data_IF_971757393050
#
_entry.id   IF_971757393050
#
_cell.length_a   1.000
_cell.length_b   1.000
_cell.length_c   1.000
_cell.angle_alpha   90.00
_cell.angle_beta   90.00
_cell.angle_gamma   90.00
#
_symmetry.space_group_name_H-M   'P 1'
#
loop_
_entity.id
_entity.type
_entity.pdbx_description
1 polymer ?
#
# COMPACT_ATOMS: atom_id res chain seq x y z
N UNK A 1 1.62 -9.72 -34.15
CA UNK A 1 2.23 -9.33 -35.36
C UNK A 1 1.72 -10.01 -36.48
N UNK A 2 1.25 -9.93 -37.47
CA UNK A 2 1.04 -10.32 -38.81
C UNK A 2 1.89 -9.78 -39.74
N UNK A 3 1.38 -10.68 -40.98
CA UNK A 3 1.78 -10.00 -42.47
C UNK A 3 1.25 -11.00 -43.73
N UNK A 4 1.16 -9.59 -45.00
CA UNK A 4 0.34 -9.54 -46.06
C UNK A 4 1.66 -9.84 -47.16
N UNK A 5 0.92 -9.58 -48.49
CA UNK A 5 2.36 -9.82 -49.30
C UNK A 5 2.96 -8.44 -49.24
N UNK A 6 2.11 -7.15 -48.20
CA UNK A 6 3.65 -6.45 -48.75
C UNK A 6 4.54 -5.85 -46.90
N UNK A 7 4.60 -6.87 -46.36
CA UNK A 7 5.15 -6.55 -45.07
C UNK A 7 4.55 -7.74 -44.07
N UNK A 8 5.14 -7.36 -43.06
CA UNK A 8 4.87 -7.17 -41.71
C UNK A 8 4.10 -6.15 -41.11
N UNK A 9 3.74 -6.48 -40.13
CA UNK A 9 2.70 -5.12 -39.46
C UNK A 9 2.04 -5.45 -38.45
N UNK A 10 2.52 -4.89 -37.22
CA UNK A 10 2.03 -4.65 -36.20
C UNK A 10 0.68 -4.20 -35.49
N UNK A 11 -0.35 -5.35 -34.99
CA UNK A 11 -1.98 -4.12 -34.75
C UNK A 11 -1.41 -3.90 -33.04
N UNK A 12 -1.09 -2.48 -32.62
CA UNK A 12 -1.09 -2.20 -31.64
C UNK A 12 -2.43 -2.22 -30.38
N UNK A 13 -1.94 -2.88 -29.16
CA UNK A 13 -2.50 -3.68 -28.19
C UNK A 13 -3.45 -1.81 -27.45
N UNK A 14 -2.92 -0.91 -27.59
CA UNK A 14 -3.52 -0.01 -27.60
C UNK A 14 -4.86 0.29 -28.64
N UNK A 15 -5.96 0.07 -27.87
CA UNK A 15 -7.23 0.58 -29.23
C UNK A 15 -7.48 1.71 -29.67
N UNK A 16 -6.49 3.42 -29.26
CA UNK A 16 -6.81 4.43 -29.32
C UNK A 16 -5.82 4.49 -30.70
N UNK A 17 -4.33 3.45 -31.10
CA UNK A 17 -4.10 3.87 -31.95
C UNK A 17 -4.80 3.11 -33.18
N UNK A 18 -5.01 3.45 -34.14
CA UNK A 18 -6.18 3.56 -35.00
C UNK A 18 -5.55 2.55 -36.66
N UNK A 19 -3.82 2.83 -36.80
CA UNK A 19 -3.64 1.79 -37.48
C UNK A 19 -2.28 1.27 -37.21
N UNK A 20 -2.19 0.03 -38.62
CA UNK A 20 -1.38 -0.91 -38.18
C UNK A 20 0.41 -0.46 -38.37
N UNK A 21 1.28 -0.52 -37.61
CA UNK A 21 2.47 -0.02 -37.89
C UNK A 21 3.52 -1.51 -38.35
N UNK A 22 3.99 -0.71 -39.41
CA UNK A 22 4.96 -1.71 -40.65
C UNK A 22 6.30 -1.86 -39.82
N UNK A 23 6.18 -3.06 -39.69
CA UNK A 23 7.63 -3.68 -39.24
C UNK A 23 8.21 -3.84 -40.02
N UNK A 24 9.62 -3.66 -39.93
CA UNK A 24 10.59 -3.75 -40.99
C UNK A 24 11.68 -4.66 -40.16
N UNK A 25 11.87 -4.90 -39.42
CA UNK A 25 12.53 -6.46 -38.81
C UNK A 25 11.60 -6.82 -37.16
N UNK A 26 11.95 -8.01 -37.24
CA UNK A 26 10.52 -8.93 -36.69
C UNK A 26 11.61 -9.78 -35.63
N UNK A 27 13.01 -9.53 -35.64
CA UNK A 27 13.93 -10.05 -35.14
C UNK A 27 13.55 -12.01 -34.90
N UNK A 28 13.66 -12.30 -33.75
CA UNK A 28 13.45 -13.95 -33.83
C UNK A 28 11.52 -13.99 -33.60
N UNK A 29 10.71 -12.72 -33.87
CA UNK A 29 9.28 -13.38 -33.64
C UNK A 29 7.99 -13.63 -34.70
N UNK A 30 7.31 -14.62 -34.46
CA UNK A 30 6.13 -15.09 -35.36
C UNK A 30 5.00 -14.64 -35.59
N UNK A 31 4.77 -14.84 -37.00
CA UNK A 31 3.05 -14.01 -36.93
C UNK A 31 2.03 -14.71 -35.98
N UNK A 32 1.36 -14.12 -35.49
CA UNK A 32 0.35 -14.05 -34.29
C UNK A 32 0.88 -13.69 -33.18
N UNK A 33 2.46 -14.11 -32.68
CA UNK A 33 3.15 -13.22 -31.67
C UNK A 33 2.60 -11.97 -30.87
N UNK A 34 2.65 -11.76 -30.06
CA UNK A 34 2.92 -10.29 -29.14
C UNK A 34 4.45 -10.21 -29.15
N UNK A 35 4.68 -8.73 -29.39
CA UNK A 35 5.61 -8.13 -29.52
C UNK A 35 6.28 -6.75 -28.76
N UNK A 36 6.91 -6.52 -28.50
CA UNK A 36 7.29 -5.04 -27.97
C UNK A 36 7.80 -4.62 -29.48
N UNK A 37 7.89 -3.26 -29.50
CA UNK A 37 8.23 -2.72 -31.11
C UNK A 37 9.24 -1.36 -30.26
N UNK A 38 9.91 -1.20 -31.49
CA UNK A 38 10.18 -0.20 -31.03
C UNK A 38 10.05 1.00 -32.17
N UNK A 39 9.00 2.32 -32.26
CA UNK A 39 8.50 2.68 -33.19
C UNK A 39 9.97 4.13 -33.92
N UNK A 40 10.53 3.67 -34.96
CA UNK A 40 11.24 5.28 -35.80
C UNK A 40 10.16 5.62 -36.60
N UNK A 41 10.44 7.20 -36.56
CA UNK A 41 9.94 8.41 -37.72
C UNK A 41 8.03 8.36 -37.12
N UNK A 42 7.69 9.25 -37.66
CA UNK A 42 6.24 10.07 -37.72
C UNK A 42 5.19 9.64 -38.91
N UNK A 43 4.12 9.50 -38.22
CA UNK A 43 2.63 9.39 -39.37
C UNK A 43 3.01 8.57 -40.23
N UNK A 44 2.56 8.93 -41.67
CA UNK A 44 2.33 7.42 -42.62
C UNK A 44 3.86 7.01 -42.85
N UNK A 45 4.98 7.59 -42.48
CA UNK A 45 6.34 6.76 -42.52
C UNK A 45 6.65 6.43 -41.04
N UNK A 46 5.63 6.84 -40.49
CA UNK A 46 6.26 5.53 -39.05
C UNK A 46 6.77 3.96 -39.52
N UNK A 47 7.68 3.50 -38.89
CA UNK A 47 7.70 2.19 -39.10
C UNK A 47 8.61 1.61 -37.45
N UNK A 48 8.22 0.01 -37.60
CA UNK A 48 8.79 -0.44 -36.18
C UNK A 48 9.85 -1.90 -36.57
N UNK A 49 10.74 -1.79 -35.85
CA UNK A 49 11.32 -2.64 -35.15
C UNK A 49 10.72 -3.72 -33.71
N UNK A 50 10.84 -5.30 -33.99
CA UNK A 50 10.81 -5.82 -32.80
C UNK A 50 12.34 -5.74 -32.23
N UNK A 51 11.84 -5.16 -30.56
CA UNK A 51 12.83 -5.67 -29.93
C UNK A 51 12.58 -6.33 -28.83
N UNK A 52 11.35 -7.16 -28.36
CA UNK A 52 11.33 -8.21 -27.62
C UNK A 52 9.86 -9.16 -28.60
N UNK A 53 10.48 -10.25 -28.04
CA UNK A 53 9.03 -11.37 -28.72
C UNK A 53 8.35 -12.00 -26.77
N UNK A 54 6.83 -11.67 -26.66
CA UNK A 54 6.49 -11.99 -25.48
C UNK A 54 5.59 -13.18 -25.93
N UNK A 55 5.65 -13.73 -26.78
CA UNK A 55 5.10 -15.12 -26.98
C UNK A 55 3.74 -14.72 -27.34
N UNK A 56 2.80 -15.76 -27.06
CA UNK A 56 1.21 -16.04 -27.65
C UNK A 56 0.33 -14.85 -26.53
N UNK A 57 -0.35 -13.97 -27.57
CA UNK A 57 -0.87 -12.77 -26.85
C UNK A 57 -2.41 -13.18 -26.24
N UNK A 58 -2.68 -14.61 -26.10
CA UNK A 58 -3.87 -15.44 -25.80
C UNK A 58 -3.16 -15.92 -24.19
N UNK A 59 -2.19 -15.84 -24.17
CA UNK A 59 -1.67 -16.64 -22.88
C UNK A 59 -1.52 -15.51 -21.46
N UNK A 60 -2.19 -16.03 -20.37
CA UNK A 60 -2.94 -16.07 -19.46
C UNK A 60 -1.83 -14.25 -18.72
N UNK A 61 -0.34 -14.73 -19.06
CA UNK A 61 0.35 -14.19 -18.37
C UNK A 61 0.60 -12.72 -19.62
N UNK A 62 -0.13 -12.55 -20.61
CA UNK A 62 0.04 -11.83 -21.61
C UNK A 62 -0.90 -10.10 -21.27
N UNK A 63 -1.30 -10.66 -20.55
CA UNK A 63 -2.69 -9.50 -20.26
C UNK A 63 -1.64 -8.46 -19.19
N UNK A 64 -1.11 -8.93 -18.44
CA UNK A 64 -0.77 -8.09 -17.53
C UNK A 64 1.06 -7.49 -18.04
N UNK A 65 1.58 -8.33 -18.95
CA UNK A 65 2.93 -7.57 -20.05
C UNK A 65 2.21 -6.74 -20.55
N UNK A 66 1.10 -6.30 -21.55
CA UNK A 66 0.38 -5.31 -22.18
C UNK A 66 -0.04 -4.34 -21.57
N UNK A 67 -0.95 -4.76 -20.09
CA UNK A 67 -0.80 -3.51 -19.07
C UNK A 67 0.24 -3.05 -18.73
N UNK A 68 1.13 -3.58 -18.19
CA UNK A 68 2.66 -2.63 -17.99
C UNK A 68 3.54 -1.76 -18.71
N UNK A 69 3.08 -2.76 -20.38
CA UNK A 69 3.54 -1.81 -21.27
C UNK A 69 3.10 -0.47 -21.47
N UNK A 70 1.78 -0.95 -22.14
CA UNK A 70 0.27 0.42 -22.18
C UNK A 70 0.62 1.78 -21.49
N UNK A 71 0.48 0.74 -20.48
CA UNK A 71 0.58 2.30 -19.10
C UNK A 71 1.99 2.68 -18.57
N UNK A 72 3.08 2.10 -19.50
CA UNK A 72 4.54 2.80 -19.22
C UNK A 72 4.86 2.64 -17.34
N UNK A 73 4.34 1.23 -17.51
CA UNK A 73 5.21 1.00 -15.90
C UNK A 73 6.57 0.81 -15.70
N UNK A 74 7.45 1.13 -15.15
CA UNK A 74 8.88 0.86 -14.79
C UNK A 74 8.94 -0.48 -14.33
N UNK A 75 9.20 -1.53 -14.72
CA UNK A 75 9.42 -2.84 -14.78
C UNK A 75 10.76 -3.44 -14.71
N UNK A 76 11.77 -3.21 -15.18
CA UNK A 76 13.18 -3.45 -15.31
C UNK A 76 13.91 -2.58 -14.15
N UNK A 77 14.76 -2.99 -13.41
CA UNK A 77 15.64 -2.43 -12.88
C UNK A 77 16.83 -1.98 -13.38
N UNK A 78 17.52 -1.03 -13.41
CA UNK A 78 18.52 -0.76 -13.98
C UNK A 78 20.33 -1.53 -13.40
N UNK A 79 21.23 -2.08 -13.90
CA UNK A 79 21.88 -2.94 -13.13
C UNK A 79 23.11 -1.68 -12.43
N UNK A 80 23.46 -1.09 -12.59
CA UNK A 80 23.54 0.25 -11.10
C UNK A 80 22.74 0.03 -9.99
N UNK A 81 21.30 0.01 -10.29
CA UNK A 81 20.62 -0.59 -8.99
C UNK A 81 20.82 -1.37 -8.37
N UNK A 82 20.53 -2.51 -9.15
CA UNK A 82 20.81 -3.84 -8.90
C UNK A 82 21.82 -4.12 -8.36
N UNK A 83 23.41 -3.70 -8.57
CA UNK A 83 24.42 -3.48 -7.48
C UNK A 83 24.38 -2.87 -6.37
N UNK A 84 23.66 -1.82 -6.56
CA UNK A 84 23.89 -0.69 -5.47
C UNK A 84 23.00 -1.51 -4.18
N UNK A 85 21.65 -2.44 -4.81
CA UNK A 85 20.70 -2.97 -3.74
C UNK A 85 21.63 -4.16 -3.04
N UNK A 86 22.02 -4.83 -3.96
CA UNK A 86 23.20 -6.35 -3.24
C UNK A 86 24.03 -5.51 -2.20
N UNK A 87 24.91 -4.21 -2.39
CA UNK A 87 25.82 -3.57 -1.66
C UNK A 87 24.86 -3.18 0.00
N UNK A 88 23.77 -2.60 -0.66
CA UNK A 88 23.01 -1.85 0.06
C UNK A 88 22.65 -3.28 1.63
N UNK A 89 22.13 -4.19 0.62
CA UNK A 89 21.63 -5.09 2.02
C UNK A 89 22.64 -5.90 2.99
N UNK A 90 23.89 -5.13 2.80
CA UNK A 90 25.08 -6.00 3.26
C UNK A 90 25.66 -4.51 4.50
N UNK A 91 25.04 -3.68 4.24
CA UNK A 91 25.62 -2.41 4.92
C UNK A 91 25.72 -2.80 6.86
N UNK A 92 26.30 -2.39 7.56
CA UNK A 92 26.59 -2.57 9.26
C UNK A 92 25.50 -1.78 9.65
N UNK A 93 24.74 -2.32 10.51
CA UNK A 93 23.36 -1.49 10.75
C UNK A 93 23.40 -0.47 11.95
N UNK A 94 25.09 -0.73 12.30
CA UNK A 94 25.56 0.53 13.53
C UNK A 94 24.75 0.58 14.87
N UNK A 95 24.31 1.60 15.65
CA UNK A 95 23.76 1.90 16.91
C UNK A 95 22.33 1.74 16.65
N UNK A 96 21.76 1.07 17.40
CA UNK A 96 20.50 0.93 17.53
C UNK A 96 19.85 0.16 18.53
N UNK A 97 18.32 0.55 18.77
CA UNK A 97 18.07 0.06 20.25
C UNK A 97 17.50 -1.38 19.89
N UNK A 98 18.23 -2.05 20.90
CA UNK A 98 18.01 -3.75 21.13
C UNK A 98 16.12 -3.90 21.23
N UNK A 99 15.82 -4.62 20.63
CA UNK A 99 14.08 -5.08 20.41
C UNK A 99 13.88 -6.70 19.71
N UNK A 100 15.01 -7.34 20.33
CA UNK A 100 15.34 -8.90 19.65
C UNK A 100 14.49 -9.71 21.18
N UNK A 101 14.56 -8.92 22.30
CA UNK A 101 13.66 -9.97 23.66
C UNK A 101 12.27 -9.61 23.27
N UNK A 102 11.77 -8.57 22.35
CA UNK A 102 10.51 -8.59 22.42
C UNK A 102 9.95 -9.79 21.56
N UNK A 103 8.71 -10.61 21.23
CA UNK A 103 8.21 -11.20 20.60
C UNK A 103 7.38 -10.61 19.72
N UNK A 104 8.14 -9.70 18.73
CA UNK A 104 7.71 -8.99 17.66
C UNK A 104 7.44 -10.56 16.49
N UNK A 105 6.34 -10.41 15.67
CA UNK A 105 6.19 -10.92 14.46
C UNK A 105 5.05 -10.41 13.67
N UNK A 106 5.34 -10.76 12.46
CA UNK A 106 4.06 -10.56 11.00
C UNK A 106 2.80 -11.18 11.20
N UNK A 107 2.04 -10.31 10.74
CA UNK A 107 0.92 -10.97 9.92
C UNK A 107 0.18 -10.35 8.71
N UNK A 108 0.41 -11.60 7.92
CA UNK A 108 0.33 -11.07 6.54
C UNK A 108 -0.66 -12.61 5.59
N UNK A 109 -0.87 -12.15 4.34
CA UNK A 109 -1.67 -13.12 3.80
C UNK A 109 -0.36 -14.26 3.81
N UNK A 110 -0.97 -15.57 3.63
CA UNK A 110 0.19 -16.69 3.56
C UNK A 110 1.07 -16.66 2.13
N UNK A 111 0.64 -16.24 1.20
CA UNK A 111 2.04 -15.67 0.00
C UNK A 111 3.01 -14.72 -0.01
N UNK A 112 2.43 -13.82 1.00
CA UNK A 112 3.36 -12.48 1.08
C UNK A 112 4.99 -13.47 1.55
N UNK A 113 5.63 -12.33 0.73
CA UNK A 113 7.22 -12.50 0.62
C UNK A 113 7.87 -11.32 1.44
N UNK A 114 7.20 -10.04 0.92
CA UNK A 114 7.36 -8.59 1.52
C UNK A 114 6.96 -7.79 2.68
N UNK A 115 7.34 -8.86 3.97
CA UNK A 115 6.79 -8.50 5.19
C UNK A 115 7.28 -6.99 5.59
N UNK A 116 6.35 -5.70 5.65
CA UNK A 116 6.63 -4.33 5.98
C UNK A 116 6.68 -4.40 7.08
N UNK A 117 5.81 -4.63 8.27
CA UNK A 117 5.80 -4.38 9.39
C UNK A 117 5.35 -5.79 10.25
N UNK A 118 6.09 -5.58 11.74
CA UNK A 118 6.08 -6.37 12.99
C UNK A 118 5.02 -5.72 13.75
N UNK A 119 4.26 -6.13 14.85
CA UNK A 119 3.52 -6.00 15.71
C UNK A 119 3.46 -6.24 16.86
N UNK A 120 3.36 -5.97 18.23
CA UNK A 120 3.77 -6.50 19.83
C UNK A 120 2.80 -5.62 20.75
N UNK A 121 2.14 -6.07 21.20
CA UNK A 121 1.74 -5.34 22.49
C UNK A 121 1.30 -6.06 23.84
N UNK A 122 1.39 -5.37 25.00
CA UNK A 122 1.18 -5.52 26.53
C UNK A 122 0.51 -4.91 27.25
N UNK A 123 -0.34 -5.00 28.39
CA UNK A 123 -0.98 -4.37 29.28
C UNK A 123 0.62 -3.33 29.53
N UNK A 124 -0.33 -2.07 30.39
CA UNK A 124 0.61 -1.61 30.76
C UNK A 124 0.14 -0.72 32.13
N UNK A 125 1.57 -1.37 32.98
CA UNK A 125 1.20 -1.13 34.37
C UNK A 125 1.21 -0.05 34.57
N UNK A 126 1.55 1.03 34.01
CA UNK A 126 1.38 2.25 34.49
C UNK A 126 0.25 2.77 35.30
N UNK A 127 0.23 3.14 36.64
CA UNK A 127 -1.16 3.46 37.48
C UNK A 127 -1.78 4.71 36.20
N UNK A 128 -1.09 5.44 35.95
CA UNK A 128 -1.01 7.10 35.09
C UNK A 128 -1.96 5.75 33.79
N UNK A 129 -2.33 4.72 33.19
CA UNK A 129 -2.71 4.19 32.28
C UNK A 129 -4.06 3.41 32.63
N UNK A 130 -4.73 3.28 33.70
CA UNK A 130 -5.66 1.84 33.99
C UNK A 130 -6.15 1.58 33.04
N UNK A 131 -5.40 0.30 32.54
CA UNK A 131 -6.67 -0.99 31.30
C UNK A 131 -5.79 0.12 30.40
N UNK A 132 -4.75 0.35 29.87
CA UNK A 132 -4.14 0.50 29.12
C UNK A 132 -2.86 -0.37 28.38
N UNK A 133 -2.19 0.23 27.06
CA UNK A 133 -1.69 -0.93 26.57
C UNK A 133 -0.49 0.27 25.95
N UNK A 134 0.70 -0.52 26.39
CA UNK A 134 2.07 -0.28 25.35
C UNK A 134 1.64 -1.40 24.28
N UNK A 135 2.32 -0.62 22.92
CA UNK A 135 2.54 -1.30 21.41
C UNK A 135 3.68 -0.92 20.92
N UNK A 136 4.52 -1.94 20.15
CA UNK A 136 5.43 -1.58 19.02
C UNK A 136 4.79 -1.90 17.77
N UNK A 137 4.94 -0.83 16.68
CA UNK A 137 4.84 -1.62 15.43
C UNK A 137 5.62 -0.96 14.66
N UNK A 138 6.72 -2.17 14.39
CA UNK A 138 8.02 -2.58 13.97
C UNK A 138 8.08 -2.27 12.44
N UNK A 139 8.40 -1.04 11.49
CA UNK A 139 8.62 -1.26 10.05
C UNK A 139 9.79 -1.34 9.69
N UNK A 140 9.88 -1.83 8.71
CA UNK A 140 11.08 -2.16 7.65
C UNK A 140 11.82 -0.66 7.87
N UNK A 141 13.16 -1.12 8.09
CA UNK A 141 14.01 0.12 7.92
C UNK A 141 14.60 0.90 6.70
N UNK A 142 13.56 0.98 5.33
CA UNK A 142 14.11 0.58 3.87
C UNK A 142 14.85 2.30 3.61
N UNK A 143 14.64 3.51 4.75
CA UNK A 143 15.66 4.34 4.49
C UNK A 143 16.93 4.32 5.13
N UNK A 144 17.15 3.26 5.42
CA UNK A 144 18.83 2.77 5.96
C UNK A 144 19.74 2.51 4.76
N UNK A 145 18.76 1.50 4.06
CA UNK A 145 19.27 0.70 2.59
C UNK A 145 18.80 1.90 1.88
N UNK A 146 18.05 2.34 0.89
CA UNK A 146 17.54 3.61 0.30
C UNK A 146 17.99 4.46 0.38
N UNK A 147 19.06 5.12 0.15
CA UNK A 147 19.24 6.54 0.47
C UNK A 147 19.11 7.33 -0.37
N UNK A 148 18.87 8.84 0.11
CA UNK A 148 18.49 9.75 -0.74
C UNK A 148 19.92 10.13 -2.21
N UNK A 149 19.35 9.93 -3.65
CA UNK A 149 19.78 10.33 -4.80
C UNK A 149 20.60 9.02 -5.35
N UNK A 150 20.42 8.25 -4.62
CA UNK A 150 21.41 6.93 -5.33
C UNK A 150 20.52 6.24 -6.19
N UNK A 151 20.90 4.84 -6.84
CA UNK A 151 20.60 4.31 -8.02
C UNK A 151 19.36 3.90 -7.61
N UNK A 152 19.05 3.29 -6.36
CA UNK A 152 17.90 2.56 -5.94
C UNK A 152 16.63 3.40 -5.53
N UNK A 153 17.05 4.38 -5.51
CA UNK A 153 16.17 5.74 -4.52
C UNK A 153 15.31 6.63 -6.26
N UNK A 154 16.79 6.78 -6.96
CA UNK A 154 15.89 7.11 -8.07
C UNK A 154 15.19 6.28 -9.22
N UNK A 155 15.29 4.96 -8.84
CA UNK A 155 14.01 4.12 -9.46
C UNK A 155 12.71 3.84 -8.70
N UNK A 156 13.12 3.66 -7.13
CA UNK A 156 11.99 3.34 -6.45
C UNK A 156 11.08 4.96 -6.24
N UNK A 157 11.45 5.65 -6.55
CA UNK A 157 10.89 7.03 -6.84
C UNK A 157 10.21 7.08 -7.78
N UNK A 158 10.87 6.79 -9.65
CA UNK A 158 10.09 6.68 -10.73
C UNK A 158 9.11 5.42 -10.87
N UNK A 159 9.32 5.06 -9.94
CA UNK A 159 8.71 3.40 -10.16
C UNK A 159 7.25 4.18 -8.87
N UNK A 160 7.36 4.63 -7.68
CA UNK A 160 6.83 5.14 -6.77
C UNK A 160 5.53 3.93 -5.75
N UNK A 161 5.42 2.93 -6.10
CA UNK A 161 4.68 1.92 -5.28
C UNK A 161 5.19 0.76 -6.32
N UNK A 162 5.22 -0.70 -5.87
CA UNK A 162 4.47 -1.98 -6.15
C UNK A 162 2.71 -1.62 -7.01
N UNK A 163 3.03 -2.60 -8.06
CA UNK A 163 2.24 -2.81 -9.09
C UNK A 163 2.02 -4.30 -8.51
N UNK A 164 0.37 -4.55 -8.17
CA UNK A 164 0.06 -6.31 -8.12
C UNK A 164 -1.06 -6.48 -8.82
N UNK A 165 -0.45 -7.65 -10.42
CA UNK A 165 -1.40 -7.88 -10.81
C UNK A 165 -1.74 -9.25 -10.64
N UNK A 166 -2.58 -10.11 -10.82
CA UNK A 166 -2.77 -11.27 -10.59
C UNK A 166 -2.08 -12.61 -10.95
N UNK A 167 -0.80 -12.48 -11.56
CA UNK A 167 -0.26 -13.67 -12.05
C UNK A 167 1.39 -13.25 -11.56
N UNK A 168 1.81 -11.68 -11.08
CA UNK A 168 2.97 -11.35 -10.49
C UNK A 168 2.66 -9.92 -10.11
N UNK A 169 3.92 -9.75 -9.63
CA UNK A 169 4.41 -8.64 -9.09
C UNK A 169 5.08 -7.81 -9.56
N UNK A 170 5.35 -6.27 -9.92
CA UNK A 170 6.07 -5.42 -10.27
C UNK A 170 6.40 -4.66 -9.01
N UNK A 171 7.83 -4.95 -8.46
CA UNK A 171 7.94 -4.87 -7.00
C UNK A 171 8.56 -3.07 -7.37
N UNK A 172 8.51 -1.75 -6.02
CA UNK A 172 9.29 -0.43 -6.61
C UNK A 172 10.85 -1.01 -6.24
N UNK A 173 11.23 -2.13 -5.44
CA UNK A 173 12.28 -2.33 -4.86
C UNK A 173 13.27 -3.19 -5.44
N UNK A 174 14.38 -4.31 -5.57
CA UNK A 174 15.20 -5.01 -5.72
C UNK A 174 14.82 -5.88 -4.74
N UNK A 175 15.12 -7.59 -5.58
CA UNK A 175 14.53 -8.39 -4.08
C UNK A 175 15.20 -8.44 -3.34
N UNK A 176 16.80 -8.19 -3.57
CA UNK A 176 17.95 -8.21 -2.61
C UNK A 176 17.56 -7.65 -1.34
N UNK A 177 16.25 -6.65 -1.53
CA UNK A 177 15.90 -5.58 -0.29
C UNK A 177 14.77 -6.34 0.21
N UNK A 178 13.77 -5.96 -0.98
CA UNK A 178 12.24 -6.13 -0.74
C UNK A 178 12.18 -7.56 -0.70
N UNK A 179 12.11 -8.62 -0.62
CA UNK A 179 11.91 -9.89 0.26
C UNK A 179 13.26 -10.66 1.58
N UNK A 180 14.03 -10.26 1.02
CA UNK A 180 15.16 -9.94 2.12
C UNK A 180 16.06 -9.73 3.36
N UNK A 181 16.42 -8.10 2.64
CA UNK A 181 17.22 -7.54 3.60
C UNK A 181 15.79 -6.34 4.69
N UNK A 182 14.77 -6.29 4.16
CA UNK A 182 13.78 -5.43 4.57
C UNK A 182 12.63 -6.35 5.08
N UNK A 183 12.46 -7.28 4.30
CA UNK A 183 11.68 -8.17 4.55
C UNK A 183 12.02 -8.78 6.24
N UNK A 184 10.57 -8.26 7.27
CA UNK A 184 10.60 -8.64 8.36
C UNK A 184 10.60 -10.50 8.73
N UNK A 185 11.72 -11.15 8.14
CA UNK A 185 11.66 -12.69 7.83
C UNK A 185 11.82 -13.09 9.69
N UNK A 186 11.02 -14.26 9.75
CA UNK A 186 10.86 -14.76 10.79
C UNK A 186 12.54 -15.44 11.35
N UNK A 187 13.25 -15.77 12.53
CA UNK A 187 14.06 -16.27 13.00
C UNK A 187 15.08 -15.53 12.57
N UNK A 188 15.17 -14.19 11.79
CA UNK A 188 16.63 -13.38 11.76
C UNK A 188 16.23 -11.94 12.36
N UNK A 189 17.44 -11.17 13.18
CA UNK A 189 17.77 -10.06 12.88
C UNK A 189 17.31 -9.37 11.93
N UNK A 190 16.47 -8.02 11.97
CA UNK A 190 16.17 -7.28 10.46
C UNK A 190 16.43 -6.27 11.66
N UNK A 191 16.42 -4.69 10.67
CA UNK A 191 16.54 -3.53 11.33
C UNK A 191 15.45 -2.78 10.86
N UNK A 192 15.01 -1.78 11.80
CA UNK A 192 13.31 -1.68 11.45
C UNK A 192 13.43 0.05 12.46
N UNK A 193 12.37 1.01 12.07
CA UNK A 193 12.09 2.04 12.24
C UNK A 193 11.18 1.72 13.10
N UNK A 194 10.88 1.68 14.41
CA UNK A 194 9.91 1.44 15.21
C UNK A 194 9.12 2.63 15.64
N UNK A 195 7.69 2.60 15.77
CA UNK A 195 6.66 3.45 16.21
C UNK A 195 6.08 2.90 17.49
N UNK A 196 7.04 3.35 18.84
CA UNK A 196 6.28 2.83 20.46
C UNK A 196 5.14 3.66 19.91
N UNK A 197 4.00 3.15 21.06
CA UNK A 197 2.91 3.58 21.42
C UNK A 197 2.35 3.42 23.22
N UNK A 198 1.83 4.50 23.21
CA UNK A 198 0.77 4.18 24.68
C UNK A 198 -0.66 4.36 24.17
N UNK A 199 -1.08 3.27 24.69
CA UNK A 199 -2.86 3.41 24.14
C UNK A 199 -3.19 3.42 25.45
N UNK A 200 -4.58 4.24 25.54
CA UNK A 200 -5.43 4.16 26.99
C UNK A 200 -6.37 3.02 26.82
N UNK A 201 -6.80 2.59 27.77
CA UNK A 201 -8.05 1.51 28.25
C UNK A 201 -9.49 1.98 27.32
N UNK A 202 -9.33 3.09 27.05
CA UNK A 202 -10.42 3.57 25.76
C UNK A 202 -10.03 3.38 24.01
N UNK A 203 -9.11 3.19 23.86
CA UNK A 203 -8.27 3.05 22.28
C UNK A 203 -7.45 4.86 22.10
N UNK A 204 -7.75 5.60 23.19
CA UNK A 204 -6.92 6.68 22.60
C UNK A 204 -5.24 6.84 22.28
N UNK A 205 -4.49 7.08 21.54
CA UNK A 205 -3.25 6.90 21.25
C UNK A 205 -2.72 8.37 22.20
N UNK A 206 -2.14 7.91 23.52
CA UNK A 206 -1.49 8.98 24.12
C UNK A 206 -0.06 9.61 23.84
N UNK A 207 0.49 8.57 23.55
CA UNK A 207 2.32 9.07 23.68
C UNK A 207 2.75 7.73 22.65
N UNK A 208 3.53 8.66 21.65
CA UNK A 208 4.85 7.64 20.74
C UNK A 208 5.87 8.31 20.83
N UNK A 209 6.86 7.10 20.83
CA UNK A 209 8.11 7.61 20.13
C UNK A 209 8.46 6.77 18.68
N UNK A 210 9.96 7.55 18.16
CA UNK A 210 10.36 6.79 17.17
C UNK A 210 11.59 6.45 17.39
N UNK A 211 12.33 5.46 16.96
CA UNK A 211 13.81 4.90 17.45
C UNK A 211 14.01 3.60 15.58
N UNK A 212 15.29 3.96 15.32
CA UNK A 212 15.50 2.94 14.60
C UNK A 212 16.04 2.10 15.91
N UNK A 213 15.91 0.32 15.42
CA UNK A 213 15.74 -0.39 16.29
C UNK A 213 16.19 -1.92 15.40
N UNK A 214 16.79 -2.44 16.28
CA UNK A 214 17.18 -4.03 15.96
C UNK A 214 16.09 -5.20 15.96
N UNK A 215 15.56 -6.36 15.82
CA UNK A 215 14.03 -7.12 16.20
C UNK A 215 14.41 -8.25 15.92
N UNK A 216 14.01 -9.28 16.20
CA UNK A 216 14.02 -10.90 15.90
C UNK A 216 12.73 -11.36 15.79
N UNK A 217 12.58 -11.29 14.40
CA UNK A 217 10.87 -11.96 14.16
C UNK A 217 10.88 -13.26 14.73
N UNK A 218 9.95 -13.26 15.70
CA UNK A 218 9.49 -14.70 16.43
C UNK A 218 9.03 -15.63 15.15
N UNK A 219 7.81 -14.77 14.58
CA UNK A 219 6.97 -15.83 13.44
C UNK A 219 6.19 -14.79 12.41
N UNK A 220 6.39 -15.62 11.08
CA UNK A 220 5.36 -14.92 10.11
C UNK A 220 4.03 -15.82 10.20
N UNK A 221 3.16 -14.94 10.48
CA UNK A 221 1.89 -15.52 10.81
C UNK A 221 0.87 -15.42 9.74
N UNK A 222 -0.14 -16.19 9.11
CA UNK A 222 -1.39 -16.31 7.71
C UNK A 222 -2.09 -15.08 8.60
N UNK A 223 -2.71 -14.44 8.52
CA UNK A 223 -4.29 -14.02 9.06
C UNK A 223 -5.47 -14.98 9.54
N UNK A 224 -5.28 -16.13 9.26
CA UNK A 224 -6.19 -17.54 8.82
C UNK A 224 -5.53 -18.39 9.84
N UNK A 225 -4.50 -18.30 10.19
CA UNK A 225 -3.64 -18.63 11.73
C UNK A 225 -4.00 -18.10 12.86
N UNK A 226 -3.73 -16.92 13.14
CA UNK A 226 -3.85 -15.85 14.01
C UNK A 226 -5.40 -15.97 14.51
N UNK A 227 -6.80 -15.78 13.31
CA UNK A 227 -7.99 -15.86 13.34
C UNK A 227 -7.59 -17.34 14.21
N UNK A 228 -7.96 -18.39 13.85
CA UNK A 228 -7.86 -19.53 14.13
C UNK A 228 -7.63 -19.89 15.81
N UNK A 229 -6.20 -19.70 15.80
CA UNK A 229 -5.74 -19.59 16.97
C UNK A 229 -6.20 -18.68 18.27
N UNK A 230 -7.09 -17.47 17.58
CA UNK A 230 -7.78 -16.77 19.05
C UNK A 230 -9.36 -17.37 18.89
N UNK A 231 -9.79 -17.63 17.92
CA UNK A 231 -10.68 -18.35 18.33
C UNK A 231 -10.83 -20.11 18.95
N UNK A 232 -9.48 -20.73 19.03
CA UNK A 232 -9.48 -21.43 20.13
C UNK A 232 -9.91 -22.94 19.06
N UNK A 233 -9.87 -22.92 17.39
CA UNK A 233 -9.83 -24.07 16.60
C UNK A 233 -8.18 -24.14 16.69
N UNK A 234 -7.45 -23.95 16.84
CA UNK A 234 -6.11 -24.48 16.84
C UNK A 234 -5.59 -23.90 18.11
N UNK A 235 -4.26 -25.30 18.05
CA UNK A 235 -3.13 -24.51 19.54
C UNK A 235 -1.90 -23.85 19.34
N UNK A 236 -1.62 -22.78 19.17
CA UNK A 236 -0.64 -22.27 18.66
C UNK A 236 0.53 -21.88 20.19
N UNK A 237 1.46 -21.84 20.43
CA UNK A 237 2.84 -21.66 21.45
C UNK A 237 2.47 -20.11 21.78
N UNK A 238 2.11 -19.12 20.33
CA UNK A 238 1.87 -17.51 20.85
C UNK A 238 0.56 -17.33 21.27
N UNK A 239 -0.25 -18.10 21.26
CA UNK A 239 -1.48 -17.67 21.43
C UNK A 239 -1.44 -16.68 22.66
N UNK A 240 -1.71 -17.59 24.13
CA UNK A 240 -1.44 -16.87 25.09
C UNK A 240 -0.75 -15.44 25.78
N UNK A 241 0.95 -15.87 24.96
CA UNK A 241 1.95 -15.06 25.77
C UNK A 241 2.25 -13.73 24.39
N UNK A 242 1.57 -13.94 22.98
CA UNK A 242 1.86 -12.47 22.00
C UNK A 242 0.32 -12.20 21.67
N UNK A 243 -0.34 -12.97 21.04
CA UNK A 243 -1.96 -13.08 20.25
C UNK A 243 -2.46 -12.77 21.17
N UNK A 244 -3.11 -13.05 22.27
CA UNK A 244 -3.53 -12.45 23.46
C UNK A 244 -3.71 -10.87 23.72
N UNK A 245 -2.76 -10.56 24.78
CA UNK A 245 -2.19 -9.26 24.86
C UNK A 245 -2.65 -8.17 23.41
N UNK A 246 -1.90 -8.66 22.06
CA UNK A 246 -1.95 -8.13 21.08
C UNK A 246 -3.42 -7.75 20.65
N UNK A 247 -4.19 -9.08 20.75
CA UNK A 247 -5.70 -8.99 20.38
C UNK A 247 -6.19 -7.91 21.49
N UNK A 248 -5.84 -8.10 22.53
CA UNK A 248 -6.58 -6.93 23.55
C UNK A 248 -6.42 -5.45 23.32
N UNK A 249 -5.39 -4.87 22.79
CA UNK A 249 -4.80 -3.86 22.89
C UNK A 249 -5.59 -3.47 21.45
N UNK A 250 -5.82 -4.05 20.32
CA UNK A 250 -6.76 -4.16 18.95
C UNK A 250 -7.95 -3.60 19.58
N UNK A 251 -8.54 -4.68 20.56
CA UNK A 251 -10.36 -4.26 20.92
C UNK A 251 -10.47 -3.02 21.63
N UNK A 252 -9.30 -2.29 22.12
CA UNK A 252 -9.10 -0.82 22.18
C UNK A 252 -9.09 0.03 21.39
N UNK A 253 -8.10 -0.23 20.34
CA UNK A 253 -8.31 0.50 19.41
C UNK A 253 -9.88 0.72 18.57
N UNK A 254 -10.19 -0.40 18.47
CA UNK A 254 -11.09 -0.80 17.62
C UNK A 254 -12.23 0.05 18.13
N UNK A 255 -12.63 0.12 19.71
CA UNK A 255 -13.62 0.51 20.21
C UNK A 255 -12.94 2.33 20.01
N UNK A 256 -11.74 2.87 20.10
CA UNK A 256 -11.53 4.36 19.33
C UNK A 256 -11.64 4.49 18.38
N UNK A 257 -11.91 3.27 17.33
CA UNK A 257 -12.05 3.55 16.24
C UNK A 257 -14.00 3.70 15.51
N UNK A 258 -14.51 3.21 16.49
CA UNK A 258 -15.89 2.86 16.14
C UNK A 258 -16.73 4.18 16.54
N UNK A 259 -15.98 4.76 17.50
CA UNK A 259 -16.68 5.85 18.22
C UNK A 259 -16.37 7.13 17.05
N UNK A 260 -15.00 6.86 16.81
CA UNK A 260 -14.98 8.14 15.39
C UNK A 260 -15.82 7.93 14.17
N UNK A 261 -16.20 6.75 13.90
CA UNK A 261 -16.88 6.35 13.33
C UNK A 261 -16.81 6.55 11.36
N UNK A 262 -15.24 5.64 11.35
CA UNK A 262 -15.52 6.42 10.04
C UNK A 262 -15.75 5.60 8.75
N UNK A 263 -15.95 5.82 7.53
CA UNK A 263 -17.03 5.55 6.29
C UNK A 263 -17.13 4.51 6.25
N UNK A 264 -18.12 3.93 6.63
CA UNK A 264 -18.36 2.39 6.19
C UNK A 264 -19.21 1.43 5.38
N UNK A 265 -18.01 1.81 4.53
CA UNK A 265 -18.30 0.60 3.21
C UNK A 265 -17.87 -0.25 2.86
N UNK A 266 -19.09 -1.06 3.25
CA UNK A 266 -18.25 -2.94 3.57
C UNK A 266 -19.03 -3.55 1.49
N UNK A 267 -17.82 -2.85 0.65
CA UNK A 267 -18.03 -3.79 -0.53
C UNK A 267 -17.33 -4.54 -0.34
N UNK A 268 -17.65 -6.18 -1.54
CA UNK A 268 -17.42 -7.21 -1.57
C UNK A 268 -16.00 -7.19 -2.46
N UNK A 269 -14.73 -7.20 -1.96
CA UNK A 269 -13.38 -7.50 -2.88
C UNK A 269 -13.26 -8.56 -3.29
N UNK A 270 -12.94 -8.52 -4.51
CA UNK A 270 -13.44 -10.00 -5.79
C UNK A 270 -11.53 -10.66 -5.71
N UNK A 271 -11.56 -11.58 -5.34
CA UNK A 271 -9.66 -12.27 -5.63
C UNK A 271 -10.30 -13.08 -6.70
N UNK A 272 -9.01 -12.82 -7.83
CA UNK A 272 -9.12 -13.55 -8.88
C UNK A 272 -7.57 -14.70 -8.64
N UNK A 273 -8.17 -15.83 -8.40
CA UNK A 273 -7.30 -17.14 -8.45
C UNK A 273 -6.79 -18.38 -9.70
N UNK A 274 -5.00 -18.14 -9.90
CA UNK A 274 -5.05 -18.38 -11.10
C UNK A 274 -4.89 -20.13 -10.79
N UNK A 275 -4.50 -20.80 -11.79
CA UNK A 275 -4.21 -22.65 -11.96
C UNK A 275 -2.92 -22.39 -12.31
N UNK A 276 -2.06 -23.63 -12.35
CA UNK A 276 -0.37 -23.24 -12.37
C UNK A 276 -0.36 -23.39 -13.91
N UNK A 277 -1.06 -22.81 -14.66
CA UNK A 277 -0.96 -22.60 -16.01
C UNK A 277 -1.44 -20.91 -16.13
N UNK A 278 -1.66 -20.73 -15.15
CA UNK A 278 -2.22 -19.01 -14.96
C UNK A 278 -3.18 -18.93 -15.60
N UNK A 279 -4.18 -19.94 -15.52
CA UNK A 279 -5.78 -19.40 -15.93
C UNK A 279 -6.42 -19.30 -14.82
N UNK A 280 -7.54 -18.24 -15.21
CA UNK A 280 -8.58 -18.42 -14.00
C UNK A 280 -9.05 -19.41 -13.49
N UNK A 281 -8.56 -19.60 -12.18
CA UNK A 281 -9.22 -21.20 -11.72
C UNK A 281 -10.62 -20.84 -11.03
N UNK A 282 -10.35 -19.29 -10.31
CA UNK A 282 -11.68 -19.26 -9.92
C UNK A 282 -11.53 -17.21 -9.51
N UNK A 283 -13.34 -16.83 -8.76
CA UNK A 283 -13.24 -15.80 -8.51
C UNK A 283 -13.60 -16.14 -7.08
N UNK A 284 -13.46 -15.55 -6.18
CA UNK A 284 -13.93 -15.73 -4.41
C UNK A 284 -14.22 -14.31 -3.85
N UNK A 285 -15.01 -13.90 -3.24
CA UNK A 285 -15.10 -12.94 -2.21
C UNK A 285 -14.13 -13.21 -1.17
N UNK A 286 -12.83 -11.69 -1.06
CA UNK A 286 -12.26 -12.31 0.18
C UNK A 286 -13.01 -12.10 1.53
N UNK A 287 -12.72 -12.55 2.69
CA UNK A 287 -13.19 -12.87 3.50
C UNK A 287 -12.66 -12.00 4.45
N UNK A 288 -13.30 -11.06 5.14
CA UNK A 288 -12.60 -9.94 5.97
C UNK A 288 -12.46 -10.35 7.36
N UNK A 289 -11.51 -11.55 7.87
CA UNK A 289 -11.31 -11.26 9.38
C UNK A 289 -11.17 -10.35 10.33
N UNK A 290 -11.76 -10.40 11.25
CA UNK A 290 -11.07 -9.96 12.50
C UNK A 290 -9.33 -9.72 12.63
N UNK A 291 -8.80 -10.75 12.19
CA UNK A 291 -7.34 -10.76 12.27
C UNK A 291 -6.83 -9.30 11.31
N UNK A 292 -7.39 -9.19 10.47
CA UNK A 292 -7.29 -8.11 9.46
C UNK A 292 -7.62 -6.80 9.90
N UNK A 293 -8.85 -6.88 10.64
CA UNK A 293 -8.64 -5.26 11.13
C UNK A 293 -7.70 -5.16 12.34
N UNK A 294 -7.26 -5.96 12.99
CA UNK A 294 -6.17 -6.18 14.01
C UNK A 294 -4.78 -5.30 13.52
N UNK A 295 -4.49 -6.13 11.93
CA UNK A 295 -3.01 -5.07 11.60
C UNK A 295 -3.62 -3.40 10.97
N UNK A 296 -4.78 -3.72 10.23
CA UNK A 296 -5.33 -2.77 10.08
C UNK A 296 -5.09 -1.49 10.90
N UNK A 297 -5.82 -1.19 12.32
CA UNK A 297 -5.78 -0.30 13.32
C UNK A 297 -4.71 0.05 13.67
N UNK A 298 -3.63 -1.21 14.33
CA UNK A 298 -2.63 -0.99 14.44
C UNK A 298 -1.46 0.09 13.40
N UNK A 299 -1.91 -0.39 12.63
CA UNK A 299 -1.10 0.49 10.96
C UNK A 299 -1.63 1.64 11.08
N UNK A 300 -3.04 2.12 10.92
CA UNK A 300 -3.69 3.47 11.33
C UNK A 300 -3.06 4.19 12.59
N UNK A 301 -3.21 3.56 13.55
CA UNK A 301 -2.41 4.03 14.65
C UNK A 301 -1.45 4.85 14.39
N UNK A 302 -0.74 3.69 14.15
CA UNK A 302 1.21 4.23 13.83
C UNK A 302 1.51 5.24 12.80
N UNK A 303 0.61 5.25 11.69
CA UNK A 303 0.61 6.30 10.74
C UNK A 303 0.14 7.59 11.09
N UNK A 304 -0.94 7.69 11.91
CA UNK A 304 -1.32 8.95 12.78
C UNK A 304 -0.26 9.42 13.58
N UNK A 305 0.23 8.62 14.37
CA UNK A 305 1.74 8.75 14.99
C UNK A 305 2.43 9.34 14.30
N UNK A 306 2.99 9.04 13.46
CA UNK A 306 4.16 9.10 12.09
C UNK A 306 3.73 11.14 11.77
N UNK A 307 2.45 10.92 11.04
CA UNK A 307 1.77 12.32 11.11
C UNK A 307 2.42 13.36 11.81
N UNK A 308 1.39 13.40 12.97
CA UNK A 308 1.44 14.05 14.30
C UNK A 308 2.93 14.18 14.71
N UNK A 309 4.11 12.90 14.67
CA UNK A 309 4.95 13.73 15.66
C UNK A 309 6.05 14.63 14.45
N UNK A 310 5.72 14.44 13.38
CA UNK A 310 6.38 15.06 12.12
C UNK A 310 6.11 17.08 12.08
N UNK A 311 4.20 17.12 12.36
CA UNK A 311 4.06 18.05 12.63
C UNK A 311 4.53 18.65 13.75
N UNK A 312 4.52 17.81 15.05
CA UNK A 312 5.15 18.56 16.48
C UNK A 312 6.65 18.85 16.15
N UNK A 313 7.16 18.32 15.26
CA UNK A 313 8.38 18.59 14.83
C UNK A 313 8.73 19.97 13.75
N UNK A 314 7.70 20.59 13.29
CA UNK A 314 7.60 21.34 12.36
C UNK A 314 8.89 20.73 10.91
N UNK A 315 8.51 19.36 10.97
CA UNK A 315 9.27 18.58 9.72
C UNK A 315 8.04 18.77 8.64
N UNK A 316 8.35 18.66 7.54
CA UNK A 316 7.90 18.12 6.09
C UNK A 316 7.08 16.77 6.09
N UNK A 317 5.82 16.88 5.81
CA UNK A 317 4.93 15.44 6.13
C UNK A 317 4.31 15.67 4.33
N UNK A 318 4.52 14.00 4.25
CA UNK A 318 3.79 13.83 2.39
C UNK A 318 2.59 13.19 3.26
N UNK A 319 1.06 14.05 3.60
CA UNK A 319 -0.21 13.54 4.13
C UNK A 319 -0.61 12.73 2.85
N UNK A 320 -1.73 11.62 2.98
CA UNK A 320 -2.50 10.77 2.49
C UNK A 320 -3.52 11.57 2.53
N UNK A 321 -4.17 12.31 1.91
CA UNK A 321 -4.97 12.99 1.79
C UNK A 321 -6.48 12.31 1.41
N UNK A 322 -7.43 12.70 1.91
CA UNK A 322 -8.79 12.35 1.37
C UNK A 322 -9.75 13.45 1.84
N UNK A 323 -10.06 14.01 0.60
CA UNK A 323 -11.18 15.25 1.05
C UNK A 323 -12.48 15.05 0.72
N UNK A 324 -13.43 16.32 1.40
CA UNK A 324 -15.04 15.61 1.26
C UNK A 324 -15.28 15.68 0.14
N UNK A 325 -16.28 14.51 -0.34
CA UNK A 325 -16.75 15.02 -1.62
C UNK A 325 -17.21 16.32 -2.01
N UNK A 326 -17.28 16.64 -3.63
CA UNK A 326 -17.75 17.69 -3.71
C UNK A 326 -19.44 17.86 -3.39
N UNK A 327 -19.50 19.24 -3.82
CA UNK A 327 -20.74 19.83 -3.78
C UNK A 327 -22.01 19.37 -4.71
N UNK A 328 -21.48 19.23 -5.58
CA UNK A 328 -22.06 18.61 -7.01
C UNK A 328 -22.73 17.16 -6.49
N UNK A 329 -21.04 16.92 -6.42
CA UNK A 329 -21.63 14.90 -5.88
C UNK A 329 -22.36 14.59 -4.74
N UNK A 330 -22.52 15.80 -4.12
CA UNK A 330 -23.36 15.25 -2.53
C UNK A 330 -24.96 16.09 -2.94
N UNK A 331 -25.11 16.75 -3.89
CA UNK A 331 -26.63 17.06 -4.76
C UNK A 331 -26.86 15.79 -5.37
N UNK A 332 -25.85 15.04 -6.62
CA UNK A 332 -26.27 14.42 -7.24
C UNK A 332 -26.78 12.77 -5.91
N UNK A 333 -25.80 12.42 -4.98
CA UNK A 333 -26.26 11.53 -4.03
C UNK A 333 -27.46 11.74 -3.98
N UNK A 334 -27.57 13.08 -3.04
CA UNK A 334 -29.07 13.40 -2.43
C UNK A 334 -30.76 12.96 -3.30
N UNK A 335 -30.15 13.62 -4.59
CA UNK A 335 -31.24 12.92 -5.52
C UNK A 335 -31.42 11.83 -6.17
N UNK A 336 -30.31 11.09 -5.74
CA UNK A 336 -30.35 9.49 -6.02
C UNK A 336 -31.01 8.62 -5.07
N UNK A 337 -30.74 8.85 -3.96
CA UNK A 337 -31.21 8.56 -2.83
C UNK A 337 -32.81 9.18 -2.33
N UNK A 338 -32.82 9.90 -2.63
CA UNK A 338 -34.43 10.69 -2.74
C UNK A 338 -35.38 9.86 -3.53
N UNK A 339 -35.15 9.14 -5.05
CA UNK A 339 -35.72 8.68 -5.71
C UNK A 339 -35.83 7.32 -5.64
N UNK A 340 -35.53 6.71 -4.25
CA UNK A 340 -35.53 5.37 -3.97
C UNK A 340 -36.20 5.82 -2.54
N UNK A 341 -36.96 6.64 -2.05
CA UNK A 341 -37.40 6.66 -1.19
C UNK A 341 -37.05 7.15 0.13
N UNK A 342 -35.18 7.15 -0.07
CA UNK A 342 -34.17 7.71 1.19
C UNK A 342 -34.42 8.89 1.38
N UNK A 343 -33.56 9.62 2.43
CA UNK A 343 -33.59 11.13 2.43
C UNK A 343 -31.99 10.90 3.07
N UNK A 344 -30.78 11.72 2.33
CA UNK A 344 -29.91 12.22 2.61
C UNK A 344 -29.46 13.56 3.59
N UNK A 345 -29.60 13.83 4.70
CA UNK A 345 -29.21 14.51 5.46
C UNK A 345 -27.98 15.10 5.63
N UNK A 346 -27.47 16.63 4.97
CA UNK A 346 -26.04 16.57 4.68
C UNK A 346 -25.86 17.51 6.01
N UNK A 347 -26.84 18.18 7.22
CA UNK A 347 -26.37 18.87 8.16
C UNK A 347 -25.13 20.01 7.76
N UNK A 348 -24.73 21.16 8.62
CA UNK A 348 -23.85 21.76 8.63
C UNK A 348 -22.31 21.79 7.91
N UNK A 349 -21.94 20.25 8.63
CA UNK A 349 -20.44 20.09 8.30
C UNK A 349 -21.27 18.54 7.49
N UNK A 350 -20.58 18.16 6.80
CA UNK A 350 -20.59 16.68 5.82
C UNK A 350 -19.44 15.83 6.79
N UNK A 351 -19.35 14.33 7.22
CA UNK A 351 -18.81 13.92 8.45
C UNK A 351 -19.04 12.51 7.41
N UNK A 352 -18.13 11.33 7.38
CA UNK A 352 -18.60 9.85 7.65
C UNK A 352 -19.75 9.60 8.39
N UNK A 353 -19.89 10.27 9.42
CA UNK A 353 -21.16 9.90 10.00
C UNK A 353 -22.69 9.82 9.38
N UNK A 354 -22.60 11.03 8.59
CA UNK A 354 -24.04 11.58 7.70
C UNK A 354 -24.28 10.35 6.30
N UNK A 355 -23.14 9.27 5.88
CA UNK A 355 -23.21 8.33 5.09
C UNK A 355 -23.84 7.20 5.59
N UNK A 356 -22.92 6.73 7.71
CA UNK A 356 -22.97 5.36 7.84
C UNK A 356 -24.48 5.76 8.29
N UNK A 357 -25.20 6.91 8.77
CA UNK A 357 -26.99 6.81 9.27
C UNK A 357 -27.79 6.73 7.57
N UNK A 358 -27.30 7.10 7.05
CA UNK A 358 -28.27 6.83 5.58
C UNK A 358 -27.94 4.91 5.21
N UNK A 359 -26.77 5.01 5.70
CA UNK A 359 -26.65 2.97 4.84
C UNK A 359 -27.55 2.05 6.49
N UNK A 360 -27.60 2.91 7.76
CA UNK A 360 -27.79 2.12 8.63
C UNK A 360 -29.49 1.82 8.52
N UNK A 361 -30.29 2.61 7.47
CA UNK A 361 -31.36 2.96 7.54
C UNK A 361 -31.59 1.80 6.41
N UNK A 362 -30.95 1.34 5.57
CA UNK A 362 -30.97 0.75 4.46
C UNK A 362 -31.14 -1.06 4.73
N UNK A 363 -32.56 -1.76 4.83
CA UNK A 363 -32.23 -3.32 5.42
C UNK A 363 -32.41 -4.11 4.06
N UNK A 364 -32.52 -3.75 2.89
CA UNK A 364 -32.89 -4.41 2.00
C UNK A 364 -31.17 -5.03 1.47
N UNK A 365 -30.42 -5.83 1.24
CA UNK A 365 -28.87 -5.74 0.81
C UNK A 365 -28.72 -4.98 -0.01
N UNK A 366 -29.56 -5.31 -1.06
CA UNK A 366 -29.51 -5.24 -3.24
C UNK A 366 -29.64 -3.78 -2.95
N UNK A 367 -30.36 -3.34 -2.35
CA UNK A 367 -30.60 -1.67 -2.07
C UNK A 367 -29.40 -0.92 -1.34
N UNK A 368 -28.72 -1.28 -0.39
CA UNK A 368 -27.75 -1.50 0.69
C UNK A 368 -26.60 -1.63 -0.57
N UNK A 369 -26.29 -2.44 -1.14
CA UNK A 369 -25.26 -2.40 -1.99
C UNK A 369 -25.04 -1.45 -2.77
N UNK A 370 -25.87 -1.22 -3.48
CA UNK A 370 -26.23 -0.45 -4.60
C UNK A 370 -26.38 1.42 -4.48
N UNK A 371 -26.74 1.63 -2.98
CA UNK A 371 -26.40 2.78 -2.48
C UNK A 371 -25.12 3.37 -2.02
N UNK A 372 -24.51 2.27 -1.49
CA UNK A 372 -23.17 2.24 -1.14
C UNK A 372 -22.19 2.13 -2.41
N UNK A 373 -22.66 1.74 -3.35
CA UNK A 373 -21.89 1.79 -4.46
C UNK A 373 -22.03 3.39 -5.06
N UNK A 374 -23.01 4.39 -4.95
CA UNK A 374 -23.00 5.08 -5.12
C UNK A 374 -22.60 6.21 -4.63
N UNK A 375 -22.12 6.11 -2.92
CA UNK A 375 -21.79 6.59 -1.50
C UNK A 375 -20.60 6.61 -2.22
N UNK A 376 -19.34 5.35 -2.45
CA UNK A 376 -18.48 5.25 -2.66
C UNK A 376 -18.37 6.53 -4.38
N UNK A 377 -18.88 6.47 -5.13
CA UNK A 377 -18.75 7.30 -6.26
C UNK A 377 -18.93 8.76 -6.46
N UNK A 378 -19.33 9.24 -5.27
CA UNK A 378 -19.37 10.84 -4.54
C UNK A 378 -18.09 10.67 -3.81
N UNK A 379 -17.44 9.56 -3.29
CA UNK A 379 -16.04 10.39 -2.79
C UNK A 379 -15.28 11.03 -3.61
N UNK A 380 -14.60 11.45 -2.75
CA UNK A 380 -12.82 12.43 -3.88
C UNK A 380 -12.26 10.71 -3.85
N UNK A 381 -10.84 11.42 -4.44
CA UNK A 381 -10.43 10.08 -4.29
C UNK A 381 -8.81 10.69 -4.14
N UNK A 382 -8.42 9.78 -2.76
CA UNK A 382 -7.30 9.70 -2.10
C UNK A 382 -6.37 9.90 -2.85
N UNK A 383 -5.35 11.09 -2.20
CA UNK A 383 -3.97 11.69 -3.00
C UNK A 383 -2.41 12.24 -1.82
N UNK A 384 -1.61 11.86 -2.37
CA UNK A 384 -0.38 11.98 -1.47
C UNK A 384 -0.25 13.67 -1.97
N UNK A 385 0.19 14.56 -0.32
CA UNK A 385 0.22 16.10 -0.37
C UNK A 385 1.21 16.61 0.53
N UNK A 386 1.60 17.50 0.71
CA UNK A 386 2.23 18.69 1.60
C UNK A 386 1.19 19.12 2.79
N UNK A 387 -0.04 19.71 1.95
CA UNK A 387 -0.93 20.37 2.71
C UNK A 387 -1.72 19.23 3.54
N UNK A 388 -1.76 19.58 5.24
CA UNK A 388 -3.02 18.84 5.37
C UNK A 388 -4.59 19.30 5.41
N UNK A 389 -4.79 18.41 4.85
CA UNK A 389 -6.99 18.57 4.24
C UNK A 389 -7.31 17.25 5.18
N UNK A 390 -6.62 16.44 5.92
CA UNK A 390 -7.35 15.40 6.98
C UNK A 390 -7.69 14.27 5.86
N UNK A 391 -8.23 13.32 6.13
CA UNK A 391 -8.59 12.48 5.72
C UNK A 391 -10.06 11.83 5.88
N UNK A 392 -10.98 12.69 5.04
CA UNK A 392 -12.58 11.84 5.00
C UNK A 392 -12.79 10.72 5.61
N UNK A 393 -12.53 9.58 4.59
CA UNK A 393 -12.89 8.17 4.42
C UNK A 393 -12.56 7.71 6.29
N UNK A 394 -11.66 8.05 6.72
CA UNK A 394 -10.94 7.40 8.24
C UNK A 394 -11.56 8.25 9.52
N UNK A 395 -12.06 9.87 8.92
CA UNK A 395 -12.62 10.68 9.77
C UNK A 395 -11.11 10.54 11.05
N UNK A 396 -10.32 11.32 9.95
CA UNK A 396 -8.81 11.49 10.88
C UNK A 396 -8.61 13.43 10.39
N UNK A 397 -8.18 13.97 11.16
CA UNK A 397 -7.37 14.88 11.05
C UNK A 397 -5.66 15.25 10.32
N UNK A 398 -5.32 14.16 10.81
CA UNK A 398 -3.96 14.23 10.37
C UNK A 398 -3.66 12.75 10.37
N UNK A 399 -3.54 12.45 8.44
CA UNK A 399 -2.60 10.89 8.29
C UNK A 399 -1.64 11.00 7.10
N UNK A 400 -0.79 9.93 7.24
CA UNK A 400 0.62 10.08 6.62
C UNK A 400 0.53 8.62 6.49
N UNK A 401 0.94 8.26 5.17
CA UNK A 401 1.41 6.41 5.16
C UNK A 401 3.03 6.30 5.50
N UNK A 402 3.21 5.26 6.82
CA UNK A 402 4.39 5.26 6.87
C UNK A 402 4.71 3.59 6.66
N UNK A 403 3.71 2.67 7.44
CA UNK A 403 3.82 1.20 7.65
C UNK A 403 4.23 0.31 6.04
N UNK A 404 4.45 0.59 5.49
CA UNK A 404 4.61 -0.07 4.05
C UNK A 404 5.99 0.64 2.91
N UNK A 405 6.84 0.69 3.58
CA UNK A 405 8.18 1.54 2.73
C UNK A 405 8.80 0.81 1.69
N UNK A 406 8.69 -0.87 1.82
CA UNK A 406 8.98 -1.64 0.83
C UNK A 406 8.21 -1.73 -0.32
N UNK A 407 6.85 -1.12 -0.32
CA UNK A 407 6.26 -0.97 -1.52
C UNK A 407 5.23 0.29 -1.80
N UNK A 408 6.05 1.47 -1.29
CA UNK A 408 5.11 2.77 -1.31
C UNK A 408 6.32 3.89 -0.97
N UNK A 409 6.64 4.47 -1.77
CA UNK A 409 7.89 5.62 -2.13
C UNK A 409 7.24 6.45 -1.17
N UNK A 410 6.05 7.07 -0.65
CA UNK A 410 5.72 7.69 0.11
C UNK A 410 5.72 7.61 1.67
N UNK A 411 5.89 6.21 2.18
CA UNK A 411 5.95 5.54 3.19
C UNK A 411 8.11 6.05 3.43
N UNK A 412 8.27 5.67 2.65
CA UNK A 412 10.13 5.89 2.86
C UNK A 412 10.39 7.53 2.51
N UNK A 413 9.44 8.28 2.23
CA UNK A 413 9.52 9.65 2.62
C UNK A 413 9.18 10.30 3.59
N UNK A 414 8.31 9.66 4.47
CA UNK A 414 8.01 9.40 6.10
C UNK A 414 8.58 9.15 6.74
N UNK A 415 9.55 8.05 6.39
CA UNK A 415 11.10 7.63 7.18
C UNK A 415 11.65 8.09 7.63
N UNK A 416 12.05 9.28 5.67
CA UNK A 416 13.38 9.75 6.20
C UNK A 416 12.75 11.18 6.67
N UNK A 417 12.08 11.54 6.62
CA UNK A 417 11.45 12.85 7.61
C UNK A 417 11.43 12.55 9.05
N UNK A 418 11.36 11.39 9.49
CA UNK A 418 11.36 11.08 10.87
C UNK A 418 12.76 11.05 11.26
N UNK A 419 13.51 10.30 10.59
CA UNK A 419 14.94 9.80 11.03
C UNK A 419 15.77 11.48 10.79
N UNK A 420 15.46 11.89 10.16
CA UNK A 420 15.67 13.71 10.08
C UNK A 420 15.60 14.26 11.47
N UNK A 421 14.10 14.28 11.48
CA UNK A 421 13.04 15.01 12.68
C UNK A 421 13.61 14.83 13.80
N UNK A 422 14.00 13.73 14.17
CA UNK A 422 14.61 12.94 15.35
C UNK A 422 15.94 12.56 15.49
N UNK A 423 16.89 12.69 14.50
CA UNK A 423 18.04 12.36 14.26
C UNK A 423 18.63 11.26 14.88
N UNK A 424 17.81 10.26 14.11
CA UNK A 424 17.72 8.63 14.13
C UNK A 424 18.97 8.19 13.62
N UNK A 425 20.28 8.75 12.83
CA UNK A 425 21.16 8.49 12.18
C UNK A 425 20.58 8.86 10.52
N UNK A 426 21.80 8.20 9.98
CA UNK A 426 21.87 7.91 8.01
C UNK A 426 20.66 7.71 7.28
N UNK A 427 20.75 8.60 6.45
CA UNK A 427 18.97 8.28 5.43
C UNK A 427 18.05 9.01 5.77
N UNK A 428 18.33 10.23 6.82
CA UNK A 428 17.23 11.44 6.75
C UNK A 428 16.93 12.35 5.26
N UNK A 429 15.92 12.76 5.32
CA UNK A 429 15.23 13.65 4.37
C UNK A 429 16.31 15.07 4.24
N UNK A 430 16.46 14.97 2.58
CA UNK A 430 18.04 16.09 2.65
C UNK A 430 16.49 17.43 2.12
N UNK A 431 17.79 18.86 2.24
CA UNK A 431 17.44 20.22 1.60
C UNK A 431 16.20 19.84 0.53
N UNK A 432 17.31 19.44 -0.47
CA UNK A 432 16.45 19.09 -1.86
C UNK A 432 15.63 18.18 -1.94
N UNK A 433 15.50 17.56 -1.19
CA UNK A 433 13.90 16.34 -1.22
C UNK A 433 12.78 17.13 -0.63
N UNK A 434 13.44 18.02 0.54
CA UNK A 434 12.31 19.38 1.01
C UNK A 434 11.72 19.79 -0.11
N UNK A 435 12.30 20.78 -1.00
CA UNK A 435 12.08 21.59 -1.58
C UNK A 435 11.47 20.53 -2.87
N UNK A 436 11.77 19.38 -3.22
CA UNK A 436 11.12 18.57 -4.36
C UNK A 436 9.71 17.78 -3.41
N UNK A 437 9.48 18.15 -2.53
CA UNK A 437 8.44 17.58 -1.83
C UNK A 437 7.31 17.83 -2.23
N UNK A 438 6.51 19.07 -2.78
CA UNK A 438 5.17 19.10 -3.64
C UNK A 438 5.15 18.69 -4.48
N UNK A 439 5.93 18.12 -6.09
CA UNK A 439 6.18 18.10 -7.37
C UNK A 439 6.55 15.89 -6.66
N UNK A 440 7.33 15.81 -5.85
CA UNK A 440 7.10 14.40 -5.79
C UNK A 440 5.89 13.81 -4.96
N UNK A 441 4.97 14.56 -4.30
CA UNK A 441 3.49 13.88 -3.80
C UNK A 441 2.70 13.55 -5.18
N UNK A 442 2.75 14.86 -5.85
CA UNK A 442 2.65 14.54 -7.36
C UNK A 442 2.65 13.50 -7.83
N UNK A 443 3.76 13.73 -8.29
CA UNK A 443 4.11 12.22 -8.78
C UNK A 443 3.60 11.36 -8.53
N UNK A 444 4.11 10.66 -7.30
CA UNK A 444 3.53 9.51 -6.43
C UNK A 444 2.03 9.34 -6.66
N UNK A 445 1.17 10.20 -6.48
CA UNK A 445 -0.30 10.10 -6.83
C UNK A 445 -0.37 9.67 -8.23
N UNK A 446 -0.08 10.33 -8.84
CA UNK A 446 0.38 9.70 -10.51
C UNK A 446 0.47 8.11 -10.42
N UNK A 447 1.64 7.75 -10.02
CA UNK A 447 1.93 6.89 -10.31
C UNK A 447 1.03 5.34 -9.34
N UNK A 448 0.73 5.67 -8.18
CA UNK A 448 -0.60 4.99 -7.75
C UNK A 448 -1.93 5.01 -9.34
N UNK A 449 -2.43 6.06 -9.09
CA UNK A 449 -3.26 5.93 -10.43
C UNK A 449 -3.33 4.78 -11.21
N UNK A 450 -1.48 5.31 -11.74
CA UNK A 450 -1.42 4.68 -13.08
C UNK A 450 -1.16 2.93 -13.08
N UNK A 451 -0.84 2.78 -11.48
CA UNK A 451 -1.06 1.23 -11.06
C UNK A 451 -2.29 0.74 -10.64
N UNK A 452 -3.46 1.23 -10.67
CA UNK A 452 -4.75 1.07 -10.25
C UNK A 452 -6.13 1.05 -12.02
N UNK A 453 -5.05 1.89 -13.10
CA UNK A 453 -5.26 1.45 -14.07
C UNK A 453 -4.88 0.71 -15.29
N UNK A 454 -3.63 -0.17 -14.43
CA UNK A 454 -3.17 -1.15 -15.25
C UNK A 454 -3.87 -2.50 -14.50
#
# INVERSE_FOLDING_TARGET
>A
LWRDPSGWYLVPTDKRLRFDLKITDIGEADAGDLVLAEQSGRGARATGRVVQRLGDPMAPRSFSLIAIHEKGIPHTFSGEALTEAEKAAKLPLGDREDLRDLPLLTIDPADARDHDDAVWAAPDDDPGNPGGFKAIVAIADVSFYVRPGTAIDREARERGNSVYFPDRVVPMLPEALSTDACSLNANEDKAVLACHLTIGGDGTVRDWRFSRAVMHGVANLAYETVQDAIDGRIEHALTESVLRPLWAAWQALKAARDKRDPLALNMPERRVILDEKGRIAEIRVREQLPAHQLIEDFMIAANVAAAKALEAKTSPVVYRVHERPSREKLVALGDYVKALGLSLSLGQVVTPTTFNRLLARIDDPALLEQVSEQVLRSQAQAFYGTDNLGHFGLALGSYAHFTSPIRRYSDTLVHRALVRAYRLGDGGLTDEEMRALPRTAEHISMTERRAMEA
#
